data_IF_683722051402
#
_entry.id   IF_683722051402
#
_cell.length_a   1.000
_cell.length_b   1.000
_cell.length_c   1.000
_cell.angle_alpha   90.00
_cell.angle_beta   90.00
_cell.angle_gamma   90.00
#
_symmetry.space_group_name_H-M   'P 1'
#
loop_
_entity.id
_entity.type
_entity.pdbx_description
1 polymer ?
#
# COMPACT_ATOMS: atom_id res chain seq x y z
N UNK A 1 -6.24 50.04 -9.40
CA UNK A 1 -6.02 48.91 -8.13
C UNK A 1 -4.47 49.60 -7.67
N UNK A 2 -3.84 49.66 -6.27
CA UNK A 2 -2.57 49.71 -6.31
C UNK A 2 -1.70 48.34 -6.80
N UNK A 3 -0.30 48.96 -7.40
CA UNK A 3 0.62 47.76 -7.48
C UNK A 3 0.42 46.73 -6.62
N UNK A 4 0.95 47.13 -5.93
CA UNK A 4 0.97 46.08 -4.30
C UNK A 4 -0.30 44.93 -4.87
N UNK A 5 -1.61 45.54 -5.18
CA UNK A 5 -2.84 44.42 -4.79
C UNK A 5 -2.58 43.34 -6.14
N UNK A 6 -1.93 44.45 -7.33
CA UNK A 6 -1.56 43.14 -8.27
C UNK A 6 -0.56 42.27 -8.23
N UNK A 7 0.74 42.49 -7.61
CA UNK A 7 1.91 42.09 -7.07
C UNK A 7 1.10 40.73 -6.15
N UNK A 8 0.47 41.02 -5.40
CA UNK A 8 0.33 39.97 -3.99
C UNK A 8 -1.16 38.54 -4.64
N UNK A 9 -2.24 39.39 -5.83
CA UNK A 9 -3.07 38.49 -6.58
C UNK A 9 -1.76 37.13 -7.52
N UNK A 10 -0.90 38.19 -8.13
CA UNK A 10 -0.14 36.93 -9.45
C UNK A 10 0.52 36.21 -8.51
N UNK A 11 1.38 36.61 -7.15
CA UNK A 11 2.13 35.95 -6.51
C UNK A 11 1.06 34.68 -5.63
N UNK A 12 -0.23 35.17 -5.37
CA UNK A 12 -0.94 34.02 -4.55
C UNK A 12 -1.57 32.98 -5.49
N UNK A 13 -1.86 33.16 -7.16
CA UNK A 13 -2.16 32.72 -8.25
C UNK A 13 -0.66 31.30 -8.44
N UNK A 14 0.10 32.39 -8.90
CA UNK A 14 1.46 31.12 -8.78
C UNK A 14 1.46 29.94 -7.77
N UNK A 15 1.83 30.54 -6.44
CA UNK A 15 1.91 29.76 -5.64
C UNK A 15 0.35 28.54 -5.31
N UNK A 16 -0.41 29.02 -5.63
CA UNK A 16 -1.83 28.02 -5.97
C UNK A 16 -1.84 26.65 -7.45
N UNK A 17 -1.11 27.68 -7.72
CA UNK A 17 -0.38 26.03 -9.23
C UNK A 17 0.76 25.47 -9.01
N UNK A 18 1.62 25.96 -8.24
CA UNK A 18 3.03 25.51 -7.57
C UNK A 18 2.05 23.89 -6.52
N UNK A 19 1.35 24.51 -5.98
CA UNK A 19 0.61 23.45 -5.02
C UNK A 19 -0.39 22.35 -5.52
N UNK A 20 -1.21 22.78 -6.60
CA UNK A 20 -2.28 21.99 -7.86
C UNK A 20 -0.99 21.11 -8.38
N UNK A 21 0.09 21.59 -9.02
CA UNK A 21 0.81 20.38 -9.75
C UNK A 21 1.28 19.50 -8.77
N UNK A 22 1.68 19.83 -7.47
CA UNK A 22 2.69 19.32 -6.70
C UNK A 22 1.39 18.24 -5.88
N UNK A 23 0.54 18.18 -5.56
CA UNK A 23 -0.47 17.75 -5.40
C UNK A 23 -1.11 16.29 -6.31
N UNK A 24 -1.10 16.47 -7.69
CA UNK A 24 -1.99 15.73 -8.86
C UNK A 24 -0.54 15.05 -8.89
N UNK A 25 0.59 15.49 -9.26
CA UNK A 25 1.52 14.68 -9.86
C UNK A 25 1.87 14.14 -8.04
N UNK A 26 1.72 14.08 -6.64
CA UNK A 26 2.10 13.34 -5.95
C UNK A 26 0.80 12.31 -5.62
N UNK A 27 -0.34 12.22 -5.99
CA UNK A 27 -1.15 11.56 -6.30
C UNK A 27 -1.23 10.33 -7.48
N UNK A 28 -0.73 10.87 -8.51
CA UNK A 28 -1.43 9.90 -9.90
C UNK A 28 0.05 8.86 -9.82
N UNK A 29 1.63 9.25 -8.91
CA UNK A 29 2.29 8.72 -8.65
C UNK A 29 2.29 7.55 -7.53
N UNK A 30 1.48 7.84 -6.50
CA UNK A 30 1.48 7.36 -5.32
C UNK A 30 0.32 5.75 -5.95
N UNK A 31 -0.38 6.49 -6.30
CA UNK A 31 -1.11 5.39 -6.65
C UNK A 31 -1.15 4.54 -7.93
N UNK A 32 -0.80 5.12 -9.09
CA UNK A 32 -0.17 3.59 -9.92
C UNK A 32 1.12 3.13 -9.66
N UNK A 33 2.23 3.88 -9.41
CA UNK A 33 3.43 3.13 -8.85
C UNK A 33 3.17 2.22 -7.56
N UNK A 34 2.15 2.75 -6.58
CA UNK A 34 2.81 1.37 -5.80
C UNK A 34 1.13 0.88 -5.72
N UNK A 35 0.39 0.92 -6.37
CA UNK A 35 -0.80 -0.13 -6.08
C UNK A 35 -0.84 -1.32 -7.11
N UNK A 36 0.01 -0.83 -8.72
CA UNK A 36 0.44 -1.81 -9.21
C UNK A 36 1.89 -2.61 -9.33
N UNK A 37 2.75 -2.08 -8.55
CA UNK A 37 3.60 -3.16 -8.17
C UNK A 37 3.17 -3.99 -7.36
N UNK A 38 2.34 -3.79 -5.86
CA UNK A 38 2.31 -4.40 -5.26
C UNK A 38 1.11 -5.33 -5.46
N UNK A 39 0.06 -5.12 -6.47
CA UNK A 39 -0.20 -6.24 -6.97
C UNK A 39 0.36 -6.85 -7.67
N UNK A 40 1.11 -7.11 -8.42
CA UNK A 40 2.09 -7.62 -9.45
C UNK A 40 2.79 -8.26 -7.86
N UNK A 41 3.53 -8.20 -6.68
CA UNK A 41 3.95 -9.15 -5.74
C UNK A 41 2.88 -9.70 -5.11
N UNK A 42 1.81 -9.44 -4.96
CA UNK A 42 0.67 -10.30 -4.68
C UNK A 42 0.34 -11.52 -5.48
N UNK A 43 -0.24 -11.05 -6.93
CA UNK A 43 -0.54 -12.61 -7.56
C UNK A 43 0.77 -13.53 -7.26
N UNK A 44 0.08 -14.92 -7.55
CA UNK A 44 1.64 -15.53 -7.31
C UNK A 44 1.83 -15.89 -9.07
N UNK A 45 0.84 -16.07 -9.81
CA UNK A 45 1.23 -16.42 -11.11
C UNK A 45 2.00 -14.49 -12.26
N UNK A 46 2.04 -14.06 -11.24
CA UNK A 46 2.23 -12.39 -11.84
C UNK A 46 3.58 -12.26 -11.45
N UNK A 47 3.73 -12.68 -9.93
CA UNK A 47 5.30 -12.76 -9.36
C UNK A 47 6.11 -13.49 -9.72
N UNK A 48 5.64 -14.84 -10.14
CA UNK A 48 6.35 -16.07 -11.29
C UNK A 48 6.86 -15.37 -12.57
N UNK A 49 5.91 -14.85 -13.30
CA UNK A 49 5.85 -14.28 -14.58
C UNK A 49 7.18 -13.23 -14.56
N UNK A 50 7.03 -12.15 -13.57
CA UNK A 50 7.98 -11.22 -13.66
C UNK A 50 9.15 -11.55 -13.48
N UNK A 51 9.77 -12.61 -12.67
CA UNK A 51 10.96 -13.14 -12.57
C UNK A 51 11.38 -14.12 -13.61
N UNK A 52 10.36 -14.94 -14.34
CA UNK A 52 10.36 -15.59 -15.81
C UNK A 52 10.61 -14.52 -16.67
N UNK A 53 10.29 -13.29 -17.01
CA UNK A 53 10.26 -12.95 -18.10
C UNK A 53 12.05 -11.76 -18.12
N UNK A 54 12.39 -11.96 -16.53
CA UNK A 54 13.79 -11.60 -16.48
C UNK A 54 15.13 -12.43 -16.58
N UNK A 55 14.65 -13.69 -16.09
CA UNK A 55 15.47 -14.83 -15.78
C UNK A 55 15.43 -15.50 -17.35
N UNK A 56 14.26 -15.29 -17.83
CA UNK A 56 14.02 -16.51 -19.24
C UNK A 56 15.16 -17.89 -18.95
N UNK A 57 14.14 -18.56 -18.31
CA UNK A 57 14.93 -20.35 -18.20
C UNK A 57 14.67 -20.93 -18.98
N UNK A 58 15.20 -22.09 -19.48
CA UNK A 58 14.85 -22.76 -20.47
C UNK A 58 13.77 -23.83 -19.84
N UNK A 59 12.68 -24.29 -21.19
CA UNK A 59 12.19 -25.62 -20.64
C UNK A 59 12.60 -27.08 -19.71
N UNK A 60 13.69 -27.04 -19.50
CA UNK A 60 14.02 -28.05 -18.50
C UNK A 60 14.02 -27.40 -17.02
N UNK A 61 14.04 -25.99 -17.35
CA UNK A 61 14.37 -24.84 -15.79
C UNK A 61 12.65 -24.91 -14.89
N UNK A 62 12.36 -24.31 -15.77
CA UNK A 62 10.87 -23.50 -16.17
C UNK A 62 10.15 -23.80 -14.73
N UNK A 63 9.59 -25.43 -15.14
CA UNK A 63 9.32 -26.34 -13.90
C UNK A 63 9.62 -25.87 -12.20
N UNK A 64 10.90 -26.07 -12.26
CA UNK A 64 11.45 -25.77 -11.26
C UNK A 64 11.60 -24.59 -10.60
N UNK A 65 12.07 -23.84 -11.24
CA UNK A 65 11.93 -22.27 -10.88
C UNK A 65 10.71 -21.87 -10.70
N UNK A 66 9.58 -22.05 -11.35
CA UNK A 66 7.83 -21.65 -11.02
C UNK A 66 7.88 -22.17 -9.59
N UNK A 67 8.21 -23.79 -9.05
CA UNK A 67 7.44 -24.78 -8.02
C UNK A 67 8.47 -23.19 -6.79
N UNK A 68 9.77 -23.60 -7.01
CA UNK A 68 11.06 -22.33 -6.02
C UNK A 68 10.42 -20.88 -5.75
N UNK A 69 10.08 -20.44 -6.71
CA UNK A 69 9.31 -18.77 -6.85
C UNK A 69 7.51 -18.83 -6.26
N UNK A 70 6.94 -19.46 -6.62
CA UNK A 70 5.92 -20.05 -5.71
C UNK A 70 6.10 -19.89 -4.33
N UNK A 71 6.64 -21.16 -3.79
CA UNK A 71 6.75 -21.38 -2.45
C UNK A 71 7.53 -19.77 -1.39
N UNK A 72 8.39 -19.19 -2.56
CA UNK A 72 9.09 -18.08 -1.80
C UNK A 72 7.77 -16.77 -1.75
N UNK A 73 6.84 -16.74 -2.86
CA UNK A 73 5.93 -16.18 -2.79
C UNK A 73 4.89 -16.04 -1.61
N UNK A 74 4.72 -17.75 -1.49
CA UNK A 74 3.60 -17.54 -0.24
C UNK A 74 4.30 -17.49 1.25
N UNK A 75 5.44 -17.68 1.10
CA UNK A 75 6.40 -17.22 2.49
C UNK A 75 6.56 -15.69 2.55
N UNK A 76 6.66 -15.26 1.65
CA UNK A 76 6.42 -13.41 1.82
C UNK A 76 5.63 -12.88 2.35
N UNK A 77 4.63 -13.63 1.68
CA UNK A 77 3.04 -13.08 1.87
C UNK A 77 2.42 -13.48 3.62
N UNK A 78 3.08 -14.63 4.08
CA UNK A 78 2.80 -14.75 5.61
C UNK A 78 3.67 -13.87 6.09
N UNK A 79 4.73 -13.42 6.54
CA UNK A 79 5.69 -12.99 6.51
C UNK A 79 5.40 -10.80 6.57
N UNK A 80 4.46 -10.68 5.16
CA UNK A 80 3.83 -9.45 5.32
C UNK A 80 2.82 -9.70 6.33
N UNK A 81 1.39 -10.64 6.37
CA UNK A 81 0.73 -10.72 7.73
C UNK A 81 1.29 -10.43 8.78
N UNK A 82 1.84 -11.40 9.45
CA UNK A 82 2.52 -11.06 10.43
C UNK A 82 3.12 -9.57 11.07
N UNK A 83 4.08 -9.69 9.84
CA UNK A 83 4.48 -7.63 10.42
C UNK A 83 3.21 -6.86 10.47
N UNK A 84 2.30 -7.28 9.79
CA UNK A 84 1.48 -6.07 10.11
C UNK A 84 0.73 -6.33 10.92
N UNK A 85 0.63 -7.35 11.92
CA UNK A 85 -0.01 -7.71 12.77
C UNK A 85 0.97 -6.77 14.27
N UNK A 86 2.04 -7.62 14.17
CA UNK A 86 2.81 -6.86 14.68
C UNK A 86 3.08 -5.72 14.77
N UNK A 87 2.93 -5.18 14.01
CA UNK A 87 2.67 -3.35 14.07
C UNK A 87 1.89 -3.07 14.54
N UNK A 88 0.64 -3.10 13.99
CA UNK A 88 -0.67 -2.90 14.70
C UNK A 88 -0.90 -3.26 16.38
N UNK A 89 -0.21 -4.37 16.91
CA UNK A 89 -0.02 -4.35 18.15
C UNK A 89 1.32 -3.56 18.98
N UNK A 90 2.05 -3.25 18.23
CA UNK A 90 3.36 -2.38 18.71
C UNK A 90 2.38 -0.98 19.21
N UNK A 91 1.56 -0.49 17.52
CA UNK A 91 0.98 1.00 17.74
C UNK A 91 -0.36 0.96 19.05
N UNK A 92 -0.74 -0.34 19.39
CA UNK A 92 -1.70 -0.33 20.19
C UNK A 92 -0.78 -0.45 21.65
N UNK A 93 0.54 -0.80 21.58
CA UNK A 93 1.10 -0.12 23.16
C UNK A 93 1.37 0.51 23.14
N UNK A 94 2.02 1.27 22.10
CA UNK A 94 2.41 3.13 22.23
C UNK A 94 1.20 3.62 22.47
N UNK A 95 -0.16 3.76 22.24
CA UNK A 95 -1.39 4.28 22.37
C UNK A 95 -1.08 4.06 23.81
N UNK A 96 -1.30 2.65 24.45
CA UNK A 96 -1.50 2.75 25.75
C UNK A 96 -0.88 3.52 26.53
N UNK A 97 0.32 3.37 26.41
CA UNK A 97 1.81 4.19 27.02
C UNK A 97 1.61 5.31 27.47
N UNK A 98 1.14 6.23 26.07
CA UNK A 98 0.77 7.61 26.26
C UNK A 98 -0.57 8.29 26.43
N UNK A 99 -1.24 7.22 26.96
CA UNK A 99 -2.60 7.61 26.96
C UNK A 99 -2.36 8.57 28.32
N UNK A 100 -2.37 8.25 29.59
CA UNK A 100 -2.11 8.81 31.10
C UNK A 100 -1.17 10.13 30.82
N UNK A 101 -0.70 10.74 29.49
CA UNK A 101 0.14 11.53 29.10
C UNK A 101 -0.25 13.12 28.53
N UNK A 102 -1.48 12.42 27.49
CA UNK A 102 -1.84 13.40 26.54
C UNK A 102 -3.29 14.20 27.19
N UNK A 103 -3.33 14.98 26.97
CA UNK A 103 -4.66 15.85 27.09
C UNK A 103 -5.63 15.27 26.59
N UNK A 104 -7.06 15.58 27.35
CA UNK A 104 -8.21 15.39 26.39
C UNK A 104 -8.14 15.90 24.73
N UNK A 105 -7.60 16.78 24.70
CA UNK A 105 -7.92 17.93 23.34
C UNK A 105 -6.91 16.71 22.47
N UNK A 106 -5.57 16.64 22.71
CA UNK A 106 -4.59 15.76 22.45
C UNK A 106 -5.05 14.43 21.98
N UNK A 107 -5.99 13.74 22.83
CA UNK A 107 -6.38 12.36 22.64
C UNK A 107 -7.13 12.42 21.47
N UNK A 108 -7.90 13.29 21.42
CA UNK A 108 -9.09 13.04 20.28
C UNK A 108 -8.24 13.45 18.64
N UNK A 109 -7.40 14.51 19.13
CA UNK A 109 -6.56 14.40 17.82
C UNK A 109 -5.69 13.42 17.27
N UNK A 110 -5.47 12.38 18.53
CA UNK A 110 -5.09 11.11 18.16
C UNK A 110 -5.73 10.14 17.61
N UNK A 111 -7.20 9.87 18.57
CA UNK A 111 -8.61 9.21 17.85
C UNK A 111 -8.85 9.59 16.41
N UNK A 112 -8.70 10.88 16.19
CA UNK A 112 -9.54 11.14 14.47
C UNK A 112 -8.09 10.92 13.59
N UNK A 113 -6.77 10.95 13.85
CA UNK A 113 -5.33 10.56 13.01
C UNK A 113 -5.69 8.98 12.96
N UNK A 114 -5.75 8.30 14.51
CA UNK A 114 -6.05 6.61 13.84
C UNK A 114 -7.35 6.50 13.07
N UNK A 115 -8.76 6.92 13.14
CA UNK A 115 -9.79 6.65 12.65
C UNK A 115 -9.49 6.86 11.06
N UNK A 116 -8.59 7.74 10.79
CA UNK A 116 -8.42 8.33 9.01
C UNK A 116 -7.50 7.27 8.92
N UNK A 117 -6.51 6.77 9.63
CA UNK A 117 -5.64 5.17 9.10
C UNK A 117 -6.60 4.44 8.79
N UNK A 118 -7.31 4.12 9.90
CA UNK A 118 -8.16 2.84 9.55
C UNK A 118 -9.29 3.12 8.43
N UNK A 119 -9.68 4.43 8.19
CA UNK A 119 -10.91 4.49 6.92
C UNK A 119 -9.97 4.32 5.63
N UNK A 120 -8.92 4.61 5.90
CA UNK A 120 -7.45 4.52 4.07
C UNK A 120 -7.56 2.95 4.16
N UNK A 121 -7.36 2.26 5.43
CA UNK A 121 -7.19 0.90 5.17
C UNK A 121 -8.35 -0.02 4.71
N UNK A 122 -9.37 0.43 5.29
CA UNK A 122 -10.65 -0.31 4.66
C UNK A 122 -11.18 0.22 3.64
N UNK A 123 -10.63 1.40 3.07
CA UNK A 123 -10.59 1.65 1.66
C UNK A 123 -10.00 1.09 0.68
N UNK A 124 -8.79 0.67 0.82
CA UNK A 124 -7.88 0.18 0.12
C UNK A 124 -7.18 -1.17 0.81
N UNK A 125 -8.69 -2.21 1.59
CA UNK A 125 -8.22 -3.29 2.29
C UNK A 125 -7.54 -4.00 1.44
N UNK A 126 -5.87 -4.61 1.91
CA UNK A 126 -5.08 -5.29 1.32
C UNK A 126 -6.40 -6.40 0.77
N UNK A 127 -6.01 -6.54 -0.89
CA UNK A 127 -6.48 -8.04 -1.49
C UNK A 127 -6.82 -8.69 -0.82
N UNK A 128 -7.67 -9.97 -0.81
CA UNK A 128 -7.87 -10.89 -0.22
C UNK A 128 -6.66 -11.80 -0.58
N UNK A 129 -5.94 -12.73 0.25
CA UNK A 129 -4.86 -13.71 -0.01
C UNK A 129 -5.40 -14.36 -1.53
N UNK A 130 -4.49 -15.00 -2.29
CA UNK A 130 -5.05 -15.12 -3.73
C UNK A 130 -5.54 -16.45 -3.61
N UNK A 131 -6.97 -16.39 -3.93
CA UNK A 131 -8.02 -17.55 -3.99
C UNK A 131 -6.65 -18.87 -3.57
N UNK A 132 -7.15 -19.85 -3.05
CA UNK A 132 -7.00 -21.04 -3.40
C UNK A 132 -7.02 -21.55 -4.75
N UNK A 133 -6.51 -21.49 -5.65
CA UNK A 133 -6.47 -22.52 -6.85
C UNK A 133 -8.01 -23.04 -7.12
N UNK A 134 -8.91 -22.53 -7.58
CA UNK A 134 -10.18 -23.41 -8.29
C UNK A 134 -9.84 -24.46 -8.33
N UNK A 135 -8.97 -24.91 -8.70
CA UNK A 135 -9.16 -26.60 -9.05
C UNK A 135 -9.78 -27.44 -8.17
N UNK A 136 -10.49 -27.32 -6.96
CA UNK A 136 -11.16 -28.41 -6.51
C UNK A 136 -12.38 -27.87 -6.23
N UNK A 137 -13.10 -26.89 -7.28
CA UNK A 137 -14.28 -26.72 -7.08
C UNK A 137 -14.99 -27.71 -8.52
N UNK A 138 -14.47 -28.12 -9.09
CA UNK A 138 -15.10 -29.33 -10.25
C UNK A 138 -14.81 -30.78 -10.59
N UNK A 139 -14.46 -31.37 -9.23
CA UNK A 139 -14.10 -33.00 -8.92
C UNK A 139 -14.90 -33.46 -8.57
N UNK A 140 -15.99 -32.66 -8.18
CA UNK A 140 -17.26 -33.72 -7.40
C UNK A 140 -18.76 -33.32 -7.63
N UNK A 141 -18.79 -33.27 -9.36
CA UNK A 141 -20.31 -33.28 -10.20
C UNK A 141 -20.03 -34.20 -11.60
#
# INVERSE_FOLDING_TARGET
>A
MKVKTRTIIVLSMTLILGIMIGWIGGNIFRKDFYEERMRHFRNPERFVDNFERIIQPTDEQRDKLRQIFQAHHEKTLKMGEKFRQSMKSNFDSIKTEVDSLLTTEQKEKLEKFLERQDRIERRFPPPPPPDRPDEFRNRTR
#
